data_IF_998996879787
#
_entry.id   IF_998996879787
#
_cell.length_a   1.000
_cell.length_b   1.000
_cell.length_c   1.000
_cell.angle_alpha   90.00
_cell.angle_beta   90.00
_cell.angle_gamma   90.00
#
_symmetry.space_group_name_H-M   'P 1'
#
loop_
_entity.id
_entity.type
_entity.pdbx_description
1 polymer ?
#
# COMPACT_ATOMS: atom_id res chain seq x y z
N UNK A 1 9.91 43.90 -12.48
CA UNK A 1 9.71 42.37 -12.96
C UNK A 1 11.02 41.89 -12.16
N UNK A 2 10.45 41.07 -10.97
CA UNK A 2 11.29 39.99 -9.83
C UNK A 2 11.15 38.86 -11.23
N UNK A 3 12.09 38.47 -12.03
CA UNK A 3 12.28 37.20 -12.27
C UNK A 3 12.85 36.25 -10.79
N UNK A 4 12.46 35.89 -10.41
CA UNK A 4 13.00 34.65 -9.15
C UNK A 4 13.48 33.29 -10.20
N UNK A 5 14.59 33.49 -10.08
CA UNK A 5 15.36 32.38 -10.51
C UNK A 5 14.94 31.23 -10.19
N UNK A 6 14.15 30.24 -10.94
CA UNK A 6 13.16 28.69 -10.57
C UNK A 6 14.65 28.30 -10.56
N UNK A 7 14.34 27.94 -9.15
CA UNK A 7 15.32 27.03 -8.20
C UNK A 7 15.65 25.52 -9.52
N UNK A 8 16.54 25.55 -10.22
CA UNK A 8 17.08 23.95 -10.50
C UNK A 8 16.62 22.86 -10.30
N UNK A 9 16.15 21.76 -10.46
CA UNK A 9 16.20 20.53 -9.60
C UNK A 9 17.40 19.70 -10.31
N UNK A 10 18.33 19.14 -9.75
CA UNK A 10 19.31 18.21 -10.75
C UNK A 10 19.59 17.25 -9.52
N UNK A 11 18.75 17.04 -7.88
CA UNK A 11 19.30 15.87 -7.26
C UNK A 11 17.84 15.58 -6.61
N UNK A 12 16.64 14.86 -6.84
CA UNK A 12 15.96 13.81 -5.93
C UNK A 12 16.62 12.96 -4.82
N UNK A 13 16.01 12.71 -4.18
CA UNK A 13 15.92 11.97 -2.59
C UNK A 13 14.54 11.11 -2.54
N UNK A 14 14.43 9.69 -2.92
CA UNK A 14 13.25 9.04 -2.78
C UNK A 14 13.37 7.87 -1.50
N UNK A 15 12.21 7.96 -0.83
CA UNK A 15 12.42 7.10 -0.01
C UNK A 15 11.29 5.98 0.16
N UNK A 16 11.00 4.86 0.65
CA UNK A 16 10.08 4.16 0.98
C UNK A 16 10.06 4.00 2.58
N UNK A 17 8.78 3.72 3.09
CA UNK A 17 7.68 3.62 4.21
C UNK A 17 7.05 3.13 4.37
N UNK A 18 6.61 2.98 5.59
CA UNK A 18 5.39 1.88 6.15
C UNK A 18 5.25 0.15 5.79
N UNK A 19 4.48 -0.09 5.53
CA UNK A 19 4.15 -1.82 5.67
C UNK A 19 4.51 -1.91 3.83
N UNK A 20 5.66 -3.01 3.60
CA UNK A 20 5.86 -3.38 2.20
C UNK A 20 4.45 -3.91 1.39
N UNK A 21 4.49 -3.94 -0.48
CA UNK A 21 3.67 -4.52 -1.25
C UNK A 21 4.84 -5.34 -2.41
N UNK A 22 3.69 -6.23 -2.60
CA UNK A 22 4.27 -6.05 -4.03
C UNK A 22 4.80 -5.45 -5.27
N UNK A 23 4.01 -3.93 -5.05
CA UNK A 23 4.36 -3.09 -6.37
C UNK A 23 4.89 -2.01 -5.87
N UNK A 24 5.19 -2.05 -4.47
CA UNK A 24 5.78 -0.55 -3.64
C UNK A 24 7.40 0.12 -4.87
N UNK A 25 7.91 -1.24 -5.26
CA UNK A 25 9.22 -1.25 -5.74
C UNK A 25 8.86 -0.90 -7.69
N UNK A 26 8.08 -0.95 -7.89
CA UNK A 26 7.42 -0.41 -9.19
C UNK A 26 7.06 1.29 -9.03
N UNK A 27 6.93 2.05 -7.85
CA UNK A 27 6.87 3.57 -7.31
C UNK A 27 8.01 3.92 -7.82
N UNK A 28 9.04 3.16 -7.43
CA UNK A 28 10.87 3.10 -7.14
C UNK A 28 11.04 3.58 -8.73
N UNK A 29 11.01 2.48 -9.36
CA UNK A 29 11.42 1.92 -10.67
C UNK A 29 11.27 3.35 -11.53
N UNK A 30 9.89 3.77 -11.31
CA UNK A 30 9.12 4.93 -12.13
C UNK A 30 9.61 6.29 -11.89
N UNK A 31 9.84 6.53 -10.39
CA UNK A 31 11.02 7.52 -9.94
C UNK A 31 12.06 7.05 -10.98
N UNK A 32 13.47 6.64 -10.41
CA UNK A 32 14.11 6.45 -10.78
C UNK A 32 14.31 6.54 -12.47
N UNK A 33 13.23 5.73 -13.59
CA UNK A 33 13.29 6.01 -14.97
C UNK A 33 13.44 7.62 -15.23
N UNK A 34 11.73 7.75 -14.98
CA UNK A 34 11.91 9.42 -14.65
C UNK A 34 12.51 10.22 -14.73
N UNK A 35 13.50 10.27 -13.72
CA UNK A 35 14.48 11.64 -13.13
C UNK A 35 15.90 11.06 -13.91
N UNK A 36 16.33 9.95 -14.20
CA UNK A 36 17.41 9.64 -15.36
C UNK A 36 16.72 10.10 -16.64
N UNK A 37 15.83 10.23 -17.19
CA UNK A 37 15.20 10.69 -18.48
C UNK A 37 15.57 12.31 -18.64
N UNK A 38 15.49 12.65 -17.26
CA UNK A 38 15.54 14.37 -17.45
C UNK A 38 16.76 14.32 -16.76
N UNK A 39 17.91 13.60 -16.82
CA UNK A 39 19.60 13.55 -16.07
C UNK A 39 19.46 14.49 -14.87
N UNK A 40 18.94 13.89 -14.19
CA UNK A 40 18.76 14.20 -12.53
C UNK A 40 19.51 12.96 -11.77
N UNK A 41 20.19 13.53 -10.83
CA UNK A 41 20.65 12.59 -9.96
C UNK A 41 19.80 12.13 -8.99
N UNK A 42 19.63 10.65 -8.64
CA UNK A 42 18.70 9.94 -7.37
C UNK A 42 19.46 9.27 -6.61
N UNK A 43 18.96 10.21 -5.43
CA UNK A 43 19.55 9.60 -4.06
C UNK A 43 18.56 8.47 -3.09
N UNK A 44 18.98 7.69 -3.16
CA UNK A 44 18.05 6.32 -2.07
C UNK A 44 18.21 6.36 -0.80
N UNK A 45 16.86 7.23 0.35
CA UNK A 45 17.20 6.98 1.90
C UNK A 45 16.90 5.69 1.73
N UNK A 46 17.92 4.66 2.99
CA UNK A 46 17.77 3.02 3.60
C UNK A 46 17.06 3.71 4.66
N UNK A 47 15.71 2.87 4.69
CA UNK A 47 15.51 2.57 6.15
C UNK A 47 14.30 4.03 6.50
N UNK A 48 14.38 4.65 5.21
CA UNK A 48 13.14 5.92 5.34
C UNK A 48 13.86 7.26 6.09
N UNK A 49 12.97 7.80 6.64
CA UNK A 49 13.42 8.97 7.65
C UNK A 49 14.42 8.61 8.53
N UNK A 50 14.23 7.70 8.71
CA UNK A 50 14.85 7.09 10.39
C UNK A 50 16.38 6.76 9.25
N UNK A 51 16.88 6.15 8.55
CA UNK A 51 18.24 6.10 8.19
C UNK A 51 18.50 7.51 7.42
N UNK A 52 18.16 8.09 6.84
CA UNK A 52 18.12 8.96 6.27
C UNK A 52 18.87 10.62 7.27
N UNK A 53 18.38 10.37 8.28
CA UNK A 53 18.92 10.74 9.67
C UNK A 53 20.31 10.17 10.01
N UNK A 54 20.20 8.77 10.28
CA UNK A 54 21.97 7.80 10.11
C UNK A 54 22.50 8.37 9.43
N UNK A 55 22.44 9.28 8.27
CA UNK A 55 23.62 9.23 7.15
C UNK A 55 23.05 8.23 6.17
N UNK A 56 22.22 7.37 6.27
CA UNK A 56 22.10 6.00 5.15
C UNK A 56 21.78 6.52 3.80
N UNK A 57 22.09 6.79 2.85
CA UNK A 57 22.01 7.12 1.49
C UNK A 57 23.10 6.49 0.67
N UNK A 58 22.09 6.18 -0.45
CA UNK A 58 22.46 5.53 -1.43
C UNK A 58 22.65 6.22 -2.98
N UNK A 59 23.34 6.10 -3.61
CA UNK A 59 23.24 6.73 -5.07
C UNK A 59 22.64 5.79 -5.84
N UNK A 60 21.51 5.61 -6.21
CA UNK A 60 20.74 4.55 -7.04
C UNK A 60 21.11 4.72 -8.88
N UNK A 61 21.99 6.07 -9.25
CA UNK A 61 22.38 5.92 -10.66
C UNK A 61 23.50 4.55 -10.49
N UNK A 62 24.44 4.91 -9.66
CA UNK A 62 25.29 4.14 -9.62
C UNK A 62 25.03 2.74 -9.41
N UNK A 63 24.47 1.95 -8.08
CA UNK A 63 23.98 0.93 -7.58
C UNK A 63 23.55 0.12 -8.52
N UNK A 64 22.36 0.73 -9.60
CA UNK A 64 21.35 0.03 -10.84
C UNK A 64 22.39 0.14 -11.86
N UNK A 65 23.73 0.61 -12.00
CA UNK A 65 24.28 0.26 -13.78
C UNK A 65 24.10 1.57 -14.12
N UNK A 66 22.70 2.50 -14.22
CA UNK A 66 22.28 3.18 -15.20
C UNK A 66 23.49 3.69 -15.81
N UNK A 67 23.47 3.76 -17.06
CA UNK A 67 24.49 4.71 -17.88
C UNK A 67 23.55 5.63 -18.38
N UNK A 68 24.56 6.63 -18.83
CA UNK A 68 24.05 8.01 -19.48
C UNK A 68 22.98 7.76 -21.04
N UNK A 69 21.73 7.78 -21.25
CA UNK A 69 20.89 7.83 -22.31
C UNK A 69 21.96 8.14 -23.70
N UNK A 70 22.31 7.17 -24.12
CA UNK A 70 22.38 7.13 -25.56
C UNK A 70 21.19 7.44 -26.23
N UNK A 71 21.27 8.08 -27.77
CA UNK A 71 19.43 8.00 -27.87
C UNK A 71 19.35 6.93 -28.83
N UNK A 72 17.92 5.94 -28.55
CA UNK A 72 17.71 4.83 -28.74
C UNK A 72 18.30 4.54 -30.70
N UNK A 73 19.29 3.91 -30.60
CA UNK A 73 19.50 3.08 -31.51
C UNK A 73 18.74 1.58 -31.74
N UNK A 74 17.88 1.58 -32.37
CA UNK A 74 17.14 0.05 -32.42
C UNK A 74 17.75 -1.14 -31.79
N UNK A 75 16.97 -2.21 -30.67
CA UNK A 75 17.52 -3.59 -30.80
C UNK A 75 18.39 -3.58 -29.08
N UNK A 76 18.61 -2.45 -28.73
CA UNK A 76 20.02 -2.58 -27.64
C UNK A 76 19.19 -2.32 -26.26
N UNK A 77 17.95 -2.43 -26.28
CA UNK A 77 17.61 -2.31 -24.64
C UNK A 77 17.10 -3.58 -23.71
N UNK A 78 17.83 -4.72 -24.83
CA UNK A 78 17.75 -5.93 -24.20
C UNK A 78 19.15 -6.23 -23.28
N UNK A 79 20.21 -5.25 -23.75
CA UNK A 79 21.37 -5.69 -23.16
C UNK A 79 22.00 -4.49 -22.09
N UNK A 80 21.03 -3.41 -21.72
CA UNK A 80 21.70 -2.90 -20.46
C UNK A 80 21.17 -3.17 -19.48
N UNK A 81 22.66 -3.51 -18.62
CA UNK A 81 22.28 -3.76 -17.42
C UNK A 81 21.22 -2.88 -16.27
N UNK A 82 21.20 -1.91 -16.81
CA UNK A 82 20.51 -0.80 -15.72
C UNK A 82 18.91 -1.01 -16.10
N UNK A 83 18.72 -1.27 -16.95
CA UNK A 83 17.01 -1.28 -17.38
C UNK A 83 16.69 -2.66 -17.14
N UNK A 84 17.65 -3.53 -17.18
CA UNK A 84 17.89 -4.89 -16.82
C UNK A 84 17.49 -5.11 -14.88
N UNK A 85 18.54 -4.28 -14.49
CA UNK A 85 18.31 -4.07 -12.84
C UNK A 85 16.55 -3.14 -12.61
N UNK A 86 16.17 -2.33 -13.34
CA UNK A 86 15.13 -1.59 -13.26
C UNK A 86 13.76 -2.50 -13.50
N UNK A 87 14.10 -3.73 -14.16
CA UNK A 87 12.92 -4.19 -14.92
C UNK A 87 12.51 -5.45 -13.64
N UNK A 88 13.98 -6.05 -13.12
CA UNK A 88 13.94 -6.97 -11.97
C UNK A 88 13.28 -5.63 -10.45
N UNK A 89 13.42 -4.66 -10.35
CA UNK A 89 13.26 -3.48 -9.60
C UNK A 89 12.18 -4.17 -9.26
N UNK A 90 11.09 -3.52 -9.96
CA UNK A 90 9.73 -3.27 -10.53
C UNK A 90 9.27 -4.47 -10.08
N UNK A 91 9.72 -5.80 -10.55
CA UNK A 91 9.29 -7.18 -9.97
C UNK A 91 9.71 -7.45 -8.52
N UNK A 92 10.56 -7.17 -7.78
CA UNK A 92 10.64 -7.50 -6.48
C UNK A 92 9.60 -6.88 -5.82
N UNK A 93 9.54 -7.89 -4.91
CA UNK A 93 8.21 -7.96 -3.58
C UNK A 93 9.38 -7.12 -2.29
N UNK A 94 8.12 -6.09 -1.11
CA UNK A 94 8.65 -5.34 -0.50
C UNK A 94 9.50 -4.15 -0.73
N UNK A 95 9.65 -3.26 0.19
CA UNK A 95 10.44 -2.26 0.00
C UNK A 95 12.02 -2.28 -0.36
N UNK A 96 12.63 -2.08 -1.32
CA UNK A 96 14.20 -2.29 -1.72
C UNK A 96 15.06 -1.35 -0.80
N UNK A 97 14.60 -0.48 -1.10
CA UNK A 97 15.53 0.62 0.11
C UNK A 97 15.38 0.58 1.75
N UNK A 98 14.42 -0.68 1.60
CA UNK A 98 14.49 -0.81 3.38
C UNK A 98 12.57 0.11 3.76
N UNK A 99 12.94 0.04 4.96
CA UNK A 99 11.17 0.81 5.45
C UNK A 99 11.95 1.19 6.92
N UNK A 100 10.69 2.25 7.31
CA UNK A 100 10.63 2.51 8.71
C UNK A 100 9.67 2.90 9.10
N UNK A 101 9.62 2.80 10.42
CA UNK A 101 8.13 3.46 11.15
C UNK A 101 8.86 4.70 12.32
N UNK A 102 9.05 5.54 11.99
CA UNK A 102 9.57 6.79 12.14
C UNK A 102 8.38 7.87 12.28
N UNK A 103 7.86 8.55 13.09
CA UNK A 103 6.82 9.81 13.24
C UNK A 103 7.46 10.76 13.09
N UNK A 104 7.68 11.75 12.27
CA UNK A 104 8.12 12.95 12.78
C UNK A 104 7.25 13.98 13.92
N UNK A 105 7.79 14.55 14.57
CA UNK A 105 7.08 15.27 15.97
C UNK A 105 5.80 16.43 15.11
N UNK A 106 4.98 16.37 15.37
CA UNK A 106 4.23 17.87 14.95
C UNK A 106 4.92 19.00 15.66
N UNK A 107 4.82 19.84 13.99
CA UNK A 107 5.66 20.89 14.18
C UNK A 107 5.29 21.74 15.11
N UNK A 108 3.83 22.32 15.19
CA UNK A 108 3.08 23.22 15.86
C UNK A 108 3.52 22.77 17.69
N UNK A 109 3.96 21.66 18.44
CA UNK A 109 3.85 21.47 19.38
C UNK A 109 5.09 21.65 19.68
N UNK A 110 6.18 21.63 18.60
CA UNK A 110 7.70 21.96 18.75
C UNK A 110 8.05 23.46 18.85
N UNK A 111 7.15 24.14 18.28
CA UNK A 111 7.80 25.67 18.14
C UNK A 111 7.03 25.75 19.37
N UNK A 112 5.50 25.94 19.94
CA UNK A 112 5.51 26.16 21.45
C UNK A 112 6.10 25.80 22.54
N UNK A 113 7.41 24.72 22.40
CA UNK A 113 7.81 24.35 23.54
C UNK A 113 8.83 25.03 23.54
N UNK A 114 9.48 25.99 22.38
CA UNK A 114 10.26 26.91 22.32
C UNK A 114 10.28 28.14 22.15
N UNK A 115 9.07 28.54 22.95
CA UNK A 115 8.95 30.09 23.20
C UNK A 115 9.93 30.83 23.71
N UNK A 116 10.54 30.40 24.79
CA UNK A 116 11.76 30.86 25.43
C UNK A 116 12.97 30.39 24.62
N UNK A 117 13.04 30.16 23.65
CA UNK A 117 14.22 29.90 22.73
C UNK A 117 13.95 29.55 21.25
N UNK A 118 14.16 30.49 20.61
CA UNK A 118 14.28 30.45 19.01
C UNK A 118 14.85 29.18 18.35
N UNK A 119 14.58 28.45 19.07
CA UNK A 119 15.30 27.27 18.54
C UNK A 119 14.01 25.79 17.31
N UNK A 120 13.83 26.29 16.55
CA UNK A 120 13.48 24.90 15.85
C UNK A 120 13.70 23.35 16.03
N UNK A 121 12.90 22.48 16.01
CA UNK A 121 12.97 20.99 16.31
C UNK A 121 14.51 20.56 15.93
N UNK A 122 15.17 19.88 16.76
CA UNK A 122 16.93 19.32 16.05
C UNK A 122 16.67 18.36 15.30
N UNK A 123 15.33 17.68 15.01
CA UNK A 123 14.68 16.55 14.17
C UNK A 123 14.91 17.51 12.62
N UNK A 124 14.27 18.50 12.67
CA UNK A 124 14.00 19.32 11.06
C UNK A 124 15.27 19.92 10.76
N UNK A 125 15.79 20.72 11.32
CA UNK A 125 17.42 20.79 11.11
C UNK A 125 18.30 20.14 10.96
N UNK A 126 18.27 18.80 11.53
CA UNK A 126 19.05 17.69 11.25
C UNK A 126 18.39 17.09 9.73
N UNK A 127 17.17 17.07 9.48
CA UNK A 127 17.09 17.02 7.81
C UNK A 127 17.32 17.70 6.98
N UNK A 128 17.50 19.14 7.34
CA UNK A 128 17.55 20.01 6.46
C UNK A 128 19.45 20.00 6.26
N UNK A 129 20.35 20.29 6.72
CA UNK A 129 21.60 19.92 7.28
C UNK A 129 22.05 18.56 6.30
N UNK A 130 21.15 17.53 6.26
CA UNK A 130 21.52 16.66 5.27
C UNK A 130 20.77 16.40 3.98
N UNK A 131 19.44 17.20 3.58
CA UNK A 131 19.37 17.45 2.42
C UNK A 131 20.63 18.36 1.76
N UNK A 132 21.10 19.43 2.75
CA UNK A 132 21.73 20.32 2.29
C UNK A 132 23.36 20.16 1.81
N UNK A 133 23.97 19.17 2.71
CA UNK A 133 24.99 17.99 2.67
C UNK A 133 24.62 17.38 0.90
N UNK A 134 24.21 16.51 0.70
CA UNK A 134 23.66 15.91 -0.24
C UNK A 134 23.11 16.77 -1.40
N UNK A 135 23.11 18.05 -1.39
CA UNK A 135 22.87 18.93 -2.45
C UNK A 135 21.14 18.28 -3.49
N UNK A 136 20.44 18.10 -2.23
CA UNK A 136 19.14 17.64 -2.58
C UNK A 136 17.93 18.77 -2.99
N UNK A 137 17.49 19.07 -4.16
CA UNK A 137 16.55 19.73 -4.32
C UNK A 137 14.94 19.30 -4.46
N UNK A 138 14.60 17.95 -4.12
CA UNK A 138 13.13 17.34 -3.69
C UNK A 138 13.49 16.26 -3.18
N UNK A 139 12.30 16.13 -2.17
CA UNK A 139 12.11 14.32 -1.82
C UNK A 139 10.98 14.39 -2.37
N UNK A 140 10.99 12.97 -2.77
CA UNK A 140 9.71 11.78 -3.34
C UNK A 140 9.94 10.91 -1.70
N UNK A 141 8.23 11.11 -1.38
CA UNK A 141 8.38 9.77 0.01
C UNK A 141 7.17 8.86 -0.35
N UNK A 142 7.75 7.75 -0.63
CA UNK A 142 6.94 6.45 -1.10
C UNK A 142 5.98 5.91 -0.03
N UNK A 143 4.80 5.43 0.18
CA UNK A 143 4.19 5.75 1.34
C UNK A 143 2.33 5.51 1.71
N UNK A 144 2.30 4.97 2.78
CA UNK A 144 0.91 5.37 3.09
C UNK A 144 0.80 6.45 3.76
N UNK A 145 -0.72 6.54 4.65
CA UNK A 145 -0.80 7.66 5.55
C UNK A 145 -0.01 8.24 6.74
N UNK A 146 0.99 7.69 7.45
CA UNK A 146 1.84 8.01 7.90
C UNK A 146 3.05 8.53 7.23
N UNK A 147 3.16 7.96 6.15
CA UNK A 147 4.01 8.89 5.17
C UNK A 147 3.26 10.00 4.52
N UNK A 148 2.16 10.19 4.05
CA UNK A 148 1.53 11.55 4.15
C UNK A 148 1.92 12.83 5.08
N UNK A 149 1.71 12.19 6.34
CA UNK A 149 1.46 13.04 7.27
C UNK A 149 3.08 13.45 7.55
N UNK A 150 3.94 12.85 7.35
CA UNK A 150 5.69 13.26 7.28
C UNK A 150 5.82 13.87 5.71
N UNK A 151 5.29 14.04 4.63
CA UNK A 151 5.09 14.68 3.54
C UNK A 151 4.62 16.22 4.12
N UNK A 152 3.35 16.34 4.73
CA UNK A 152 3.25 17.35 4.76
C UNK A 152 3.90 18.12 6.11
N UNK A 153 4.17 17.42 7.20
CA UNK A 153 5.18 17.83 8.34
C UNK A 153 6.40 18.93 7.44
N UNK A 154 6.98 17.77 6.81
CA UNK A 154 8.43 18.71 5.99
C UNK A 154 7.94 19.96 4.87
N UNK A 155 7.04 19.48 4.06
CA UNK A 155 6.24 20.51 3.79
C UNK A 155 6.17 22.04 3.75
N UNK A 156 5.67 21.78 5.21
CA UNK A 156 5.03 22.86 5.90
C UNK A 156 6.84 23.66 6.54
N UNK A 157 7.34 22.35 7.00
CA UNK A 157 8.76 23.24 7.28
C UNK A 157 9.42 23.88 6.63
N UNK A 158 9.64 23.62 5.55
CA UNK A 158 10.38 24.13 4.64
C UNK A 158 9.67 25.28 3.85
N UNK A 159 8.26 25.50 3.58
CA UNK A 159 7.40 26.80 3.62
C UNK A 159 8.22 27.50 4.37
N UNK A 160 8.50 27.14 5.41
CA UNK A 160 8.26 28.17 7.29
C UNK A 160 10.00 28.82 7.02
N UNK A 161 10.39 27.83 6.61
CA UNK A 161 12.37 28.56 6.28
C UNK A 161 12.40 28.81 5.04
N UNK A 162 11.25 29.25 4.26
CA UNK A 162 12.19 29.56 3.04
C UNK A 162 12.76 28.66 1.90
N UNK A 163 13.30 26.98 2.48
CA UNK A 163 13.77 26.32 1.82
C UNK A 163 13.44 26.14 0.45
N UNK A 164 14.42 26.13 -0.75
CA UNK A 164 13.60 25.61 -2.18
C UNK A 164 13.50 24.28 -2.28
N UNK A 165 13.45 23.59 -1.59
CA UNK A 165 13.48 21.98 -1.09
C UNK A 165 11.80 21.79 -1.64
N UNK A 166 11.69 20.96 -2.97
CA UNK A 166 10.00 20.54 -3.02
C UNK A 166 9.86 19.00 -2.11
N UNK A 167 8.00 18.78 -1.97
CA UNK A 167 8.24 17.62 -1.24
C UNK A 167 7.12 16.95 -1.83
N UNK A 168 7.07 15.69 -2.65
CA UNK A 168 5.82 15.23 -2.89
C UNK A 168 6.54 13.99 -2.37
N UNK A 169 4.13 13.27 -2.28
CA UNK A 169 4.17 12.20 -1.55
C UNK A 169 3.60 11.04 -2.63
N UNK A 170 3.78 10.23 -3.36
CA UNK A 170 3.59 8.70 -3.79
C UNK A 170 2.72 7.89 -3.06
N UNK A 171 1.95 7.42 -3.31
CA UNK A 171 0.95 7.00 -2.57
C UNK A 171 1.37 5.22 -2.82
N UNK A 172 1.12 4.74 -1.67
CA UNK A 172 1.48 3.26 -1.56
C UNK A 172 0.64 2.64 0.04
N UNK A 173 0.06 1.78 -0.27
CA UNK A 173 -0.66 0.92 0.64
C UNK A 173 -1.30 -0.05 0.19
N UNK A 174 -1.48 -1.48 0.83
CA UNK A 174 -2.30 -2.55 0.54
C UNK A 174 -3.46 -2.80 0.68
N UNK A 175 -3.98 -1.63 1.65
CA UNK A 175 -5.68 -1.08 2.56
C UNK A 175 -6.40 -0.70 1.57
N UNK A 176 -5.85 0.41 0.79
CA UNK A 176 -6.62 1.04 0.08
C UNK A 176 -6.97 2.33 0.35
N UNK A 177 -6.47 2.66 1.50
CA UNK A 177 -7.49 3.91 2.73
C UNK A 177 -6.92 4.85 2.57
N UNK A 178 -6.35 5.72 1.53
CA UNK A 178 -5.67 6.83 1.62
C UNK A 178 -6.85 7.61 0.32
N UNK A 179 -7.37 8.85 1.13
CA UNK A 179 -8.30 9.58 0.38
C UNK A 179 -7.29 10.20 -0.38
N UNK A 180 -7.77 11.14 -1.35
CA UNK A 180 -7.37 11.99 -2.84
C UNK A 180 -6.53 10.85 -3.91
N UNK A 181 -7.00 9.63 -3.60
CA UNK A 181 -6.81 8.58 -5.05
C UNK A 181 -7.77 7.81 -5.04
N UNK A 182 -8.29 7.14 -6.20
CA UNK A 182 -8.99 6.26 -6.37
C UNK A 182 -9.01 5.25 -5.70
N UNK A 183 -7.51 4.65 -6.03
CA UNK A 183 -6.82 3.51 -5.09
C UNK A 183 -5.19 3.56 -5.14
N UNK A 184 -4.82 2.67 -4.37
CA UNK A 184 -3.65 2.86 -3.80
C UNK A 184 -2.28 1.68 -4.42
N UNK A 185 -1.27 2.47 -5.26
CA UNK A 185 -0.20 0.95 -5.27
C UNK A 185 -0.18 -0.13 -3.88
N UNK A 186 -0.27 -1.41 -4.40
CA UNK A 186 -0.36 -1.85 -4.01
C UNK A 186 -1.39 -3.15 -3.44
N UNK A 187 -2.68 -2.31 -3.51
CA UNK A 187 -3.89 -2.95 -3.33
C UNK A 187 -3.92 -3.60 -4.24
N UNK A 188 -4.08 -3.80 -5.46
CA UNK A 188 -4.64 -4.27 -6.93
C UNK A 188 -3.82 -5.65 -6.43
N UNK A 189 -2.75 -6.04 -6.65
CA UNK A 189 -2.00 -6.95 -6.49
C UNK A 189 -2.30 -7.79 -5.05
N UNK A 190 -2.32 -7.25 -3.73
CA UNK A 190 -2.98 -7.46 -3.00
C UNK A 190 -4.20 -8.40 -2.75
N UNK A 191 -5.29 -7.69 -3.41
CA UNK A 191 -6.43 -7.97 -3.80
C UNK A 191 -6.64 -9.00 -4.93
N UNK A 192 -6.00 -9.52 -5.87
CA UNK A 192 -5.63 -10.31 -6.70
C UNK A 192 -4.99 -11.69 -6.00
N UNK A 193 -4.64 -11.31 -4.79
CA UNK A 193 -3.88 -12.67 -4.03
C UNK A 193 -4.95 -13.05 -3.27
N UNK A 194 -5.84 -12.38 -2.37
CA UNK A 194 -6.97 -12.42 -1.99
C UNK A 194 -8.07 -13.00 -2.60
N UNK A 195 -8.45 -12.94 -3.68
CA UNK A 195 -9.24 -13.38 -4.66
C UNK A 195 -9.12 -14.78 -5.40
N UNK A 196 -7.61 -15.10 -5.18
CA UNK A 196 -7.26 -16.32 -6.00
C UNK A 196 -6.96 -17.22 -4.74
N UNK A 197 -6.73 -16.95 -3.72
CA UNK A 197 -6.65 -17.90 -2.65
C UNK A 197 -8.34 -18.65 -2.00
N UNK A 198 -8.76 -17.49 -1.75
CA UNK A 198 -10.44 -17.51 -1.59
C UNK A 198 -11.08 -18.69 -2.58
N UNK A 199 -11.12 -18.76 -3.88
CA UNK A 199 -11.39 -19.87 -4.69
C UNK A 199 -10.51 -20.61 -4.56
N UNK A 200 -9.32 -20.85 -4.52
CA UNK A 200 -8.29 -22.00 -4.47
C UNK A 200 -9.31 -23.21 -3.16
N UNK A 201 -9.07 -22.18 -2.01
CA UNK A 201 -9.85 -22.28 -1.01
C UNK A 201 -10.96 -23.41 -0.65
N UNK A 202 -12.29 -22.58 -1.27
CA UNK A 202 -13.13 -22.28 -1.70
C UNK A 202 -13.51 -23.83 -2.73
N UNK A 203 -12.49 -24.14 -3.43
CA UNK A 203 -12.39 -25.54 -4.35
C UNK A 203 -11.96 -26.81 -3.33
N UNK A 204 -10.86 -26.44 -3.06
CA UNK A 204 -10.49 -26.83 -1.41
C UNK A 204 -11.33 -27.85 -0.38
N UNK A 205 -12.36 -26.81 0.26
CA UNK A 205 -13.62 -26.99 1.01
C UNK A 205 -14.98 -27.79 0.39
N UNK A 206 -14.82 -27.78 -1.01
CA UNK A 206 -15.86 -28.28 -1.55
C UNK A 206 -15.70 -30.05 -1.83
N UNK A 207 -14.37 -30.30 -1.44
CA UNK A 207 -14.04 -32.12 -1.70
C UNK A 207 -14.62 -32.54 -0.90
N UNK A 208 -15.33 -32.45 0.29
CA UNK A 208 -15.66 -33.38 1.22
C UNK A 208 -17.06 -32.91 1.52
N UNK A 209 -17.64 -34.45 1.65
CA UNK A 209 -19.01 -34.29 2.00
C UNK A 209 -19.17 -34.20 3.60
N UNK A 210 -19.03 -33.28 4.17
CA UNK A 210 -19.09 -33.35 5.59
C UNK A 210 -18.93 -31.61 5.88
N UNK A 211 -19.81 -31.29 6.61
CA UNK A 211 -20.22 -30.04 6.84
C UNK A 211 -19.04 -28.88 7.95
N UNK A 212 -18.31 -28.12 7.12
CA UNK A 212 -17.35 -27.35 7.29
C UNK A 212 -17.45 -25.97 7.26
N UNK A 213 -16.33 -25.24 7.56
CA UNK A 213 -16.65 -23.59 7.46
C UNK A 213 -15.34 -23.08 7.36
N UNK A 214 -14.90 -22.45 6.71
CA UNK A 214 -13.04 -22.19 6.73
C UNK A 214 -13.62 -20.21 6.60
N UNK A 215 -12.61 -19.90 7.76
CA UNK A 215 -12.51 -18.75 7.90
C UNK A 215 -11.39 -18.23 7.25
N UNK A 216 -11.49 -17.18 6.31
CA UNK A 216 -10.41 -16.25 5.72
C UNK A 216 -9.93 -14.89 6.18
N UNK A 217 -9.06 -14.97 6.66
CA UNK A 217 -8.75 -13.43 7.61
C UNK A 217 -7.59 -12.57 6.48
N UNK A 218 -8.24 -11.67 6.09
CA UNK A 218 -7.56 -10.35 5.40
C UNK A 218 -7.04 -9.41 6.30
N UNK A 219 -6.18 -8.52 5.84
CA UNK A 219 -5.37 -7.25 6.86
C UNK A 219 -6.29 -6.76 6.29
N UNK A 220 -6.21 -5.19 7.07
CA UNK A 220 -7.29 -4.06 6.79
C UNK A 220 -8.50 -3.66 8.07
N UNK A 221 -7.29 -3.54 9.03
CA UNK A 221 -8.00 -2.80 10.18
C UNK A 221 -8.72 -2.01 10.35
N UNK A 222 -8.69 -0.72 9.98
CA UNK A 222 -9.55 0.50 9.60
C UNK A 222 -10.51 0.05 8.24
N UNK A 223 -10.36 -0.35 7.31
CA UNK A 223 -11.03 -0.63 5.96
C UNK A 223 -10.85 -1.63 5.10
N UNK A 224 -12.20 -2.19 4.92
CA UNK A 224 -12.47 -3.66 4.44
C UNK A 224 -11.86 -4.08 3.34
N UNK A 225 -11.43 -3.19 2.44
CA UNK A 225 -11.12 -3.06 0.71
C UNK A 225 -10.77 -4.78 0.34
N UNK A 226 -9.27 -5.21 1.06
CA UNK A 226 -9.18 -6.77 1.08
C UNK A 226 -9.72 -7.24 0.94
N UNK A 227 -10.40 -7.51 2.39
CA UNK A 227 -11.91 -8.38 2.77
C UNK A 227 -12.70 -8.47 1.41
N UNK A 228 -13.21 -7.40 1.18
CA UNK A 228 -13.97 -7.17 -0.51
C UNK A 228 -13.52 -7.81 -1.16
N UNK A 229 -12.06 -7.78 -2.23
CA UNK A 229 -11.30 -8.51 -2.84
C UNK A 229 -11.96 -9.96 -3.05
N UNK A 230 -12.29 -10.49 -1.39
CA UNK A 230 -11.99 -11.90 -1.70
C UNK A 230 -13.53 -12.40 -2.47
N UNK A 231 -14.46 -11.61 -2.60
CA UNK A 231 -16.26 -11.87 -3.44
C UNK A 231 -15.08 -11.99 -5.07
N UNK A 232 -14.46 -11.33 -5.07
CA UNK A 232 -14.15 -11.81 -6.47
C UNK A 232 -13.78 -13.60 -6.74
N UNK A 233 -13.61 -13.99 -6.28
CA UNK A 233 -13.49 -15.52 -6.44
C UNK A 233 -14.70 -15.88 -6.85
N UNK A 234 -15.56 -15.57 -6.97
CA UNK A 234 -17.26 -15.90 -7.77
C UNK A 234 -16.29 -15.41 -9.49
N UNK A 235 -15.40 -14.62 -9.87
CA UNK A 235 -15.54 -14.74 -11.00
C UNK A 235 -14.23 -15.64 -11.60
N UNK A 236 -13.52 -16.12 -10.37
CA UNK A 236 -11.91 -17.26 -11.01
C UNK A 236 -13.06 -18.55 -10.84
N UNK A 237 -13.79 -19.10 -9.58
CA UNK A 237 -14.08 -20.10 -9.72
C UNK A 237 -15.89 -20.38 -9.98
N UNK A 238 -16.58 -19.28 -10.14
CA UNK A 238 -18.31 -19.38 -9.98
C UNK A 238 -18.94 -19.43 -8.85
N UNK A 239 -17.91 -19.51 -7.71
CA UNK A 239 -18.55 -19.49 -6.82
C UNK A 239 -18.58 -18.38 -5.47
N UNK A 240 -18.94 -17.67 -5.16
CA UNK A 240 -19.08 -16.52 -4.24
C UNK A 240 -18.64 -17.16 -2.88
N UNK A 241 -17.84 -16.64 -1.93
CA UNK A 241 -17.65 -16.86 -0.39
C UNK A 241 -19.25 -16.31 -0.10
N UNK A 242 -19.70 -17.39 0.93
CA UNK A 242 -21.14 -17.04 1.49
C UNK A 242 -21.16 -16.04 2.30
N UNK A 243 -19.79 -15.49 3.28
CA UNK A 243 -19.72 -14.18 3.76
C UNK A 243 -18.68 -13.23 3.91
N UNK A 244 -18.73 -12.16 4.07
CA UNK A 244 -17.67 -11.01 2.85
C UNK A 244 -17.59 -10.32 4.57
N UNK A 245 -17.27 -10.34 5.90
CA UNK A 245 -17.07 -9.53 7.06
C UNK A 245 -16.43 -8.22 7.15
N UNK A 246 -16.80 -6.86 6.77
CA UNK A 246 -15.99 -5.73 6.54
C UNK A 246 -15.88 -5.36 8.39
N UNK A 247 -14.65 -4.24 8.50
CA UNK A 247 -14.59 -3.71 9.54
C UNK A 247 -15.89 -2.30 9.35
N UNK A 248 -16.40 -1.82 8.60
CA UNK A 248 -17.21 -0.66 8.88
C UNK A 248 -18.66 -1.27 9.11
N UNK A 249 -18.80 -2.46 9.05
CA UNK A 249 -20.12 -2.81 9.87
C UNK A 249 -20.16 -3.76 11.39
N UNK A 250 -20.23 -3.50 12.18
CA UNK A 250 -19.92 -4.26 13.27
C UNK A 250 -20.91 -5.48 13.25
N UNK A 251 -20.17 -6.31 13.72
CA UNK A 251 -20.76 -8.22 13.96
C UNK A 251 -21.38 -8.06 15.57
N UNK A 252 -22.40 -8.91 14.94
CA UNK A 252 -22.88 -9.51 15.71
C UNK A 252 -22.79 -11.40 15.53
N UNK A 253 -22.65 -12.07 16.75
CA UNK A 253 -21.93 -13.30 17.16
C UNK A 253 -22.80 -14.36 16.35
N UNK A 254 -23.79 -14.17 17.09
CA UNK A 254 -24.99 -15.26 17.69
C UNK A 254 -25.74 -14.94 16.18
N UNK A 255 -26.08 -13.27 15.45
CA UNK A 255 -26.31 -13.47 13.97
C UNK A 255 -25.50 -14.32 12.78
N UNK A 256 -24.07 -13.98 13.00
CA UNK A 256 -23.40 -14.91 11.88
C UNK A 256 -23.21 -16.60 12.27
N UNK A 257 -23.68 -16.55 13.19
CA UNK A 257 -23.96 -18.34 13.68
C UNK A 257 -25.22 -18.47 13.18
N UNK A 258 -26.11 -17.99 13.56
CA UNK A 258 -27.49 -18.43 12.84
C UNK A 258 -27.74 -18.73 11.09
N UNK A 259 -26.87 -17.29 10.42
CA UNK A 259 -26.57 -17.27 8.98
C UNK A 259 -25.62 -18.60 8.34
N UNK A 260 -24.70 -18.84 9.04
CA UNK A 260 -23.89 -19.86 9.01
C UNK A 260 -24.68 -21.50 8.83
N UNK A 261 -25.14 -21.47 9.79
CA UNK A 261 -26.06 -22.90 10.17
C UNK A 261 -27.16 -23.11 8.95
N UNK A 262 -27.61 -21.73 8.91
CA UNK A 262 -28.78 -21.85 8.18
C UNK A 262 -27.78 -22.31 6.57
N UNK A 263 -26.82 -21.64 6.44
CA UNK A 263 -26.13 -22.01 4.84
C UNK A 263 -25.58 -23.46 4.84
N UNK A 264 -25.53 -24.19 6.29
CA UNK A 264 -25.33 -25.32 6.04
C UNK A 264 -26.04 -26.79 6.08
N UNK A 265 -27.67 -25.84 5.86
CA UNK A 265 -28.45 -26.73 5.73
C UNK A 265 -28.88 -27.35 4.18
N UNK A 266 -27.84 -26.01 3.28
CA UNK A 266 -28.29 -25.84 1.98
C UNK A 266 -27.06 -26.58 1.35
N UNK A 267 -25.70 -26.25 2.29
CA UNK A 267 -24.46 -26.84 1.28
C UNK A 267 -23.95 -27.46 2.24
N UNK A 268 -22.75 -27.97 2.11
CA UNK A 268 -21.64 -28.47 3.15
C UNK A 268 -20.45 -28.16 3.13
N UNK A 269 -19.73 -26.96 2.56
CA UNK A 269 -18.60 -26.03 2.80
C UNK A 269 -19.09 -24.57 2.47
N UNK A 270 -18.83 -23.77 3.71
CA UNK A 270 -19.40 -22.29 4.06
C UNK A 270 -17.86 -21.62 4.21
N UNK A 271 -17.69 -20.83 3.31
CA UNK A 271 -16.79 -19.96 3.09
C UNK A 271 -17.16 -18.32 3.84
N UNK A 272 -16.17 -17.89 4.48
CA UNK A 272 -16.19 -16.69 4.95
C UNK A 272 -14.78 -16.09 5.27
N UNK A 273 -15.07 -14.95 4.27
CA UNK A 273 -13.59 -14.00 4.04
C UNK A 273 -14.04 -13.03 5.03
N UNK A 274 -13.44 -12.69 6.18
CA UNK A 274 -13.31 -11.75 7.35
C UNK A 274 -11.95 -10.80 7.64
N UNK A 275 -12.43 -9.41 7.77
CA UNK A 275 -11.24 -8.75 8.14
C UNK A 275 -10.78 -8.27 9.59
N UNK A 276 -9.54 -8.65 9.56
CA UNK A 276 -8.90 -8.73 11.49
C UNK A 276 -9.48 -7.53 12.11
N UNK A 277 -10.13 -6.32 11.46
CA UNK A 277 -10.46 -5.03 11.90
C UNK A 277 -11.87 -5.44 12.30
N UNK A 278 -12.84 -6.29 12.14
CA UNK A 278 -14.06 -6.49 12.43
C UNK A 278 -14.41 -6.33 14.21
N UNK A 279 -15.13 -5.80 14.56
CA UNK A 279 -15.40 -5.61 15.74
C UNK A 279 -17.25 -5.35 16.40
N UNK A 280 -17.18 -5.45 17.54
CA UNK A 280 -18.35 -5.55 17.96
C UNK A 280 -19.10 -4.21 18.25
N UNK A 281 -20.50 -4.30 18.30
CA UNK A 281 -21.09 -2.91 18.31
C UNK A 281 -20.86 -1.53 19.53
N UNK A 282 -19.88 -2.00 20.49
CA UNK A 282 -18.93 -1.17 21.27
C UNK A 282 -18.00 -0.87 20.80
N UNK A 283 -17.63 -0.89 19.76
CA UNK A 283 -16.16 -1.09 19.27
C UNK A 283 -14.93 -1.86 19.92
N UNK A 284 -15.46 -3.04 20.94
CA UNK A 284 -14.34 -3.95 21.03
C UNK A 284 -14.12 -4.78 19.71
N UNK A 285 -12.79 -5.02 20.14
CA UNK A 285 -12.37 -6.41 18.86
C UNK A 285 -13.08 -7.73 19.54
N UNK A 286 -13.19 -8.16 18.49
CA UNK A 286 -13.70 -9.88 18.44
C UNK A 286 -12.49 -10.49 18.93
N UNK A 287 -11.43 -10.60 19.31
CA UNK A 287 -10.46 -11.29 19.18
C UNK A 287 -9.61 -10.36 20.36
N UNK A 288 -10.01 -9.92 21.94
CA UNK A 288 -9.39 -9.55 22.45
C UNK A 288 -7.69 -9.90 23.03
N UNK A 289 -6.63 -9.70 21.90
CA UNK A 289 -5.62 -10.09 22.76
C UNK A 289 -4.96 -9.54 24.13
N UNK A 290 -5.69 -9.89 25.13
CA UNK A 290 -5.15 -8.95 26.91
C UNK A 290 -3.58 -8.88 26.50
N UNK A 291 -2.89 -8.65 25.31
CA UNK A 291 -1.45 -8.00 25.45
C UNK A 291 -1.16 -7.44 23.88
N UNK A 292 -2.24 -6.67 23.52
CA UNK A 292 -1.97 -5.67 22.56
C UNK A 292 -0.81 -5.10 22.67
N UNK A 293 -0.02 -5.05 22.09
CA UNK A 293 1.22 -4.19 21.62
C UNK A 293 0.92 -3.03 21.14
N UNK A 294 1.09 -1.53 21.43
CA UNK A 294 1.01 -0.67 20.65
C UNK A 294 2.09 -0.18 20.29
N UNK A 295 2.13 -0.34 18.69
CA UNK A 295 3.16 0.29 18.11
C UNK A 295 3.70 1.30 18.03
N UNK A 296 5.22 1.78 17.33
CA UNK A 296 5.80 2.93 17.55
C UNK A 296 4.67 3.97 17.24
N UNK A 297 3.60 4.20 16.26
CA UNK A 297 2.72 4.78 15.85
C UNK A 297 1.54 5.40 16.89
N UNK A 298 1.23 4.67 17.96
CA UNK A 298 0.11 4.92 18.74
C UNK A 298 -1.22 3.57 18.16
N UNK A 299 -0.90 3.05 17.33
CA UNK A 299 -1.13 1.66 16.78
C UNK A 299 -1.43 0.57 17.47
N UNK A 300 -2.64 0.06 18.07
CA UNK A 300 -2.93 -1.50 18.13
C UNK A 300 -1.71 -2.29 16.92
N UNK A 301 -0.94 -2.85 17.86
CA UNK A 301 -0.19 -4.11 16.65
C UNK A 301 -1.59 -4.78 15.87
N UNK A 302 -0.80 -5.03 14.57
CA UNK A 302 -1.32 -5.86 13.93
C UNK A 302 -2.41 -7.22 14.55
N UNK A 303 -3.75 -7.13 14.77
CA UNK A 303 -4.68 -8.35 15.63
C UNK A 303 -5.00 -9.17 14.23
N UNK A 304 -4.03 -10.22 14.61
CA UNK A 304 -4.41 -11.25 14.08
C UNK A 304 -4.65 -11.90 14.96
N UNK A 305 -5.79 -13.14 14.42
CA UNK A 305 -6.43 -14.25 15.41
C UNK A 305 -8.18 -14.38 15.01
N UNK A 306 -8.77 -13.62 14.30
CA UNK A 306 -10.61 -12.89 14.24
C UNK A 306 -10.90 -14.49 13.60
N UNK A 307 -10.45 -15.21 12.93
CA UNK A 307 -10.43 -16.15 12.00
C UNK A 307 -10.27 -17.47 12.88
N UNK A 308 -9.53 -17.33 13.89
CA UNK A 308 -8.80 -18.14 14.99
C UNK A 308 -10.13 -18.66 15.42
N UNK A 309 -10.40 -17.08 16.20
CA UNK A 309 -11.40 -16.99 17.14
C UNK A 309 -12.65 -17.54 16.56
N UNK A 310 -13.30 -16.98 15.30
CA UNK A 310 -14.64 -17.20 14.58
C UNK A 310 -14.75 -18.98 14.41
N UNK A 311 -13.02 -19.60 14.51
CA UNK A 311 -13.09 -20.89 13.93
C UNK A 311 -13.43 -21.57 14.70
N UNK A 312 -12.77 -21.30 15.92
CA UNK A 312 -13.37 -22.06 17.53
C UNK A 312 -14.57 -21.88 18.03
N UNK A 313 -15.35 -20.77 18.02
CA UNK A 313 -16.43 -20.53 18.18
C UNK A 313 -17.71 -21.17 17.13
N UNK A 314 -17.26 -21.50 15.83
CA UNK A 314 -18.33 -22.54 14.68
C UNK A 314 -17.84 -23.78 15.29
N UNK A 315 -17.09 -24.29 15.94
CA UNK A 315 -16.63 -25.65 16.41
C UNK A 315 -17.27 -25.87 17.87
N UNK A 316 -17.49 -24.67 18.33
CA UNK A 316 -17.95 -25.15 20.01
C UNK A 316 -19.72 -24.88 19.49
N UNK A 317 -20.27 -24.11 19.18
CA UNK A 317 -21.80 -23.68 18.79
C UNK A 317 -22.49 -24.38 17.76
N UNK A 318 -21.59 -24.85 17.09
CA UNK A 318 -22.58 -25.74 15.65
C UNK A 318 -22.00 -26.87 15.53
N UNK A 319 -21.15 -27.16 16.61
CA UNK A 319 -20.63 -28.60 16.12
C UNK A 319 -20.02 -29.46 14.94
N UNK A 320 -19.26 -28.25 13.76
CA UNK A 320 -18.79 -28.68 12.79
C UNK A 320 -17.36 -28.49 12.48
N UNK A 321 -16.62 -28.88 11.48
CA UNK A 321 -15.66 -29.04 11.29
C UNK A 321 -15.21 -27.23 10.99
N UNK A 322 -14.43 -26.88 11.29
CA UNK A 322 -14.24 -25.59 10.96
C UNK A 322 -12.30 -25.02 11.10
N UNK A 323 -11.83 -24.28 10.69
CA UNK A 323 -10.81 -23.64 10.15
C UNK A 323 -10.56 -22.28 10.09
N UNK A 324 -9.86 -21.70 11.15
CA UNK A 324 -9.09 -20.33 10.57
C UNK A 324 -8.04 -20.26 9.93
N UNK A 325 -7.92 -19.00 8.87
CA UNK A 325 -6.98 -19.16 8.02
C UNK A 325 -6.28 -17.71 7.84
N UNK A 326 -5.21 -17.37 8.19
CA UNK A 326 -4.82 -15.90 8.58
C UNK A 326 -3.47 -15.75 7.06
N UNK A 327 -4.44 -14.98 6.08
CA UNK A 327 -3.33 -14.47 5.16
C UNK A 327 -1.83 -13.70 5.47
N UNK A 328 -2.19 -12.61 6.45
CA UNK A 328 -1.34 -12.26 7.52
C UNK A 328 -0.22 -11.80 6.41
N UNK A 329 1.22 -11.64 6.75
CA UNK A 329 2.12 -10.71 5.60
C UNK A 329 1.99 -11.47 4.09
N UNK A 330 1.55 -13.06 3.66
CA UNK A 330 1.32 -13.51 2.47
C UNK A 330 0.71 -12.93 1.31
N UNK A 331 -0.06 -11.93 1.72
CA UNK A 331 -0.66 -11.13 1.08
C UNK A 331 -0.52 -9.55 0.77
N UNK A 332 0.43 -9.31 1.04
CA UNK A 332 1.70 -7.75 1.04
C UNK A 332 3.09 -8.47 -0.18
N UNK A 333 3.18 -10.22 -0.15
CA UNK A 333 4.40 -9.91 -0.52
C UNK A 333 4.21 -10.89 -2.14
N UNK A 334 3.26 -10.75 -2.20
CA UNK A 334 2.83 -12.29 -3.29
C UNK A 334 3.13 -11.64 -4.22
N UNK A 335 4.41 -11.54 -4.91
CA UNK A 335 4.78 -10.67 -6.21
C UNK A 335 4.56 -12.20 -7.37
N UNK A 336 3.94 -13.00 -7.53
CA UNK A 336 3.58 -14.37 -7.90
C UNK A 336 2.14 -13.87 -8.86
N UNK A 337 1.61 -12.89 -7.98
CA UNK A 337 0.24 -12.77 -8.31
C UNK A 337 -0.11 -11.11 -8.35
N UNK A 338 1.06 -10.44 -8.46
CA UNK A 338 1.09 -9.10 -8.72
C UNK A 338 -0.13 -9.07 -10.06
N UNK A 339 -0.93 -7.48 -9.87
CA UNK A 339 -1.81 -7.34 -10.82
C UNK A 339 -0.89 -6.16 -11.73
N UNK A 340 -1.05 -6.69 -13.18
CA UNK A 340 -0.43 -5.90 -14.59
C UNK A 340 -0.53 -4.21 -14.05
N UNK A 341 -1.78 -3.85 -13.87
CA UNK A 341 -2.39 -2.50 -13.63
C UNK A 341 -1.99 -2.02 -12.36
N UNK A 342 -1.92 -2.95 -11.10
CA UNK A 342 -1.31 -2.39 -10.05
C UNK A 342 0.45 -2.08 -10.03
N UNK A 343 1.20 -3.04 -10.65
CA UNK A 343 2.14 -2.57 -11.43
C UNK A 343 2.89 -1.00 -12.28
N UNK A 344 1.87 -1.16 -12.98
CA UNK A 344 2.06 -0.05 -14.58
C UNK A 344 1.29 1.18 -13.48
N UNK A 345 0.24 1.28 -12.51
CA UNK A 345 -0.19 2.75 -12.17
C UNK A 345 1.05 2.81 -11.27
N UNK A 346 1.95 1.89 -10.35
CA UNK A 346 2.85 2.23 -9.40
C UNK A 346 3.71 2.93 -10.29
N UNK A 347 3.79 2.35 -11.02
CA UNK A 347 5.25 2.98 -12.12
C UNK A 347 4.91 4.29 -12.95
N UNK A 348 3.85 4.40 -13.09
CA UNK A 348 2.99 6.07 -13.68
C UNK A 348 3.24 6.33 -12.52
N UNK A 349 2.93 6.65 -11.48
CA UNK A 349 2.69 7.46 -10.27
C UNK A 349 4.14 7.67 -9.65
N UNK A 350 4.76 6.85 -9.75
CA UNK A 350 6.53 7.27 -9.08
C UNK A 350 7.14 8.34 -10.47
N UNK A 351 6.53 7.84 -11.75
CA UNK A 351 7.10 9.26 -12.91
C UNK A 351 6.37 10.33 -12.76
N UNK A 352 5.29 10.25 -12.23
CA UNK A 352 4.36 11.31 -12.01
C UNK A 352 4.92 12.47 -10.95
N UNK A 353 5.16 11.80 -9.96
CA UNK A 353 6.25 12.44 -8.65
C UNK A 353 7.21 12.99 -9.05
N UNK A 354 8.01 12.98 -10.28
CA UNK A 354 9.13 13.46 -10.69
C UNK A 354 8.70 14.74 -11.26
N UNK A 355 7.64 14.42 -12.59
CA UNK A 355 6.56 15.34 -13.04
C UNK A 355 6.40 16.43 -12.40
N UNK A 356 5.52 15.96 -11.19
CA UNK A 356 5.57 17.16 -10.30
C UNK A 356 6.20 18.05 -9.40
N UNK A 357 7.60 17.90 -8.91
CA UNK A 357 8.35 18.45 -8.58
C UNK A 357 9.09 19.76 -9.70
N UNK A 358 9.35 19.06 -10.80
CA UNK A 358 9.80 19.81 -12.08
C UNK A 358 8.48 20.52 -12.09
N UNK A 359 7.45 20.49 -12.57
CA UNK A 359 6.49 21.80 -12.35
C UNK A 359 6.60 22.82 -11.49
N UNK A 360 7.13 22.23 -10.49
CA UNK A 360 7.86 23.50 -9.07
C UNK A 360 6.47 22.91 -8.31
N UNK A 361 5.61 21.60 -7.98
CA UNK A 361 4.62 21.38 -6.76
C UNK A 361 5.34 20.74 -5.62
N UNK A 362 4.97 21.36 -4.35
CA UNK A 362 5.31 20.64 -3.41
C UNK A 362 3.95 20.94 -2.43
N UNK A 363 3.83 19.83 -1.27
CA UNK A 363 3.00 19.32 -0.11
C UNK A 363 1.62 19.23 -1.26
N UNK A 364 2.02 17.93 -2.18
CA UNK A 364 1.24 17.19 -2.71
C UNK A 364 1.30 15.90 -2.67
N UNK A 365 0.31 15.16 -3.32
CA UNK A 365 0.45 13.46 -3.10
C UNK A 365 -0.07 13.99 -4.53
N UNK A 366 0.55 12.87 -5.42
CA UNK A 366 -0.19 12.29 -6.87
C UNK A 366 -1.11 11.16 -6.49
N UNK A 367 -2.09 11.10 -7.18
CA UNK A 367 -2.68 9.85 -7.23
C UNK A 367 -3.88 9.54 -8.21
N UNK A 368 -4.33 8.03 -8.36
CA UNK A 368 -5.19 8.03 -9.53
C UNK A 368 -6.71 8.47 -9.19
N UNK A 369 -7.19 9.09 -10.83
CA UNK A 369 -8.09 9.78 -10.92
C UNK A 369 -8.95 8.35 -11.71
N UNK A 370 -10.06 7.79 -11.12
CA UNK A 370 -11.00 6.93 -12.11
C UNK A 370 -11.92 7.46 -13.39
N UNK A 371 -11.91 7.82 -14.56
CA UNK A 371 -12.39 8.11 -15.17
C UNK A 371 -13.52 7.30 -15.95
N UNK A 372 -13.45 5.83 -15.95
CA UNK A 372 -14.67 5.45 -16.22
C UNK A 372 -14.15 3.99 -15.92
N UNK A 373 -14.79 2.70 -15.50
CA UNK A 373 -15.10 1.18 -14.92
C UNK A 373 -14.55 0.23 -16.49
N UNK A 374 -15.50 0.37 -17.60
CA UNK A 374 -15.94 -0.41 -18.50
C UNK A 374 -15.54 0.89 -20.12
N UNK A 375 -14.73 0.72 -21.01
CA UNK A 375 -13.48 0.22 -20.13
C UNK A 375 -12.47 0.94 -19.41
N UNK A 376 -12.26 0.31 -18.17
CA UNK A 376 -11.70 0.95 -17.29
C UNK A 376 -10.20 2.06 -17.33
N UNK A 377 -10.30 3.46 -17.11
CA UNK A 377 -9.12 4.52 -17.95
C UNK A 377 -9.43 5.49 -16.71
N UNK A 378 -8.10 5.66 -16.41
CA UNK A 378 -7.83 6.71 -15.09
C UNK A 378 -7.04 7.76 -15.36
N UNK A 379 -6.47 8.90 -15.15
CA UNK A 379 -5.51 9.90 -15.01
C UNK A 379 -5.37 9.82 -14.05
N UNK A 380 -4.14 10.52 -14.02
CA UNK A 380 -2.52 10.90 -12.84
C UNK A 380 -3.38 12.59 -12.46
N UNK A 381 -3.66 12.92 -10.93
CA UNK A 381 -3.98 14.28 -10.43
C UNK A 381 -2.97 13.92 -9.59
N UNK A 382 -2.78 15.46 -8.84
CA UNK A 382 -2.37 15.65 -7.58
C UNK A 382 -3.33 16.70 -6.46
N UNK A 383 -3.10 15.96 -5.68
CA UNK A 383 -4.15 16.28 -4.09
C UNK A 383 -2.83 17.10 -3.19
N UNK A 384 -3.40 18.22 -2.57
CA UNK A 384 -3.00 18.42 -1.35
C UNK A 384 -2.63 17.44 -0.57
N UNK A 385 -1.26 17.46 -0.11
CA UNK A 385 -1.14 16.38 0.86
C UNK A 385 -1.51 16.49 2.43
N UNK A 386 -2.34 17.67 2.91
CA UNK A 386 -3.06 17.93 4.04
C UNK A 386 -4.46 17.84 4.35
N UNK A 387 -5.28 17.24 3.05
CA UNK A 387 -6.15 16.71 2.76
C UNK A 387 -6.04 15.44 2.48
N UNK A 388 -5.30 14.54 2.94
CA UNK A 388 -4.94 13.56 2.79
C UNK A 388 -4.65 12.42 3.71
N UNK A 389 -3.88 13.34 4.33
CA UNK A 389 -2.88 12.80 5.73
C UNK A 389 -3.77 12.87 6.65
N UNK A 390 -3.76 11.67 7.68
CA UNK A 390 -4.57 11.44 9.13
C UNK A 390 -5.90 11.05 8.75
N UNK A 391 -6.35 10.71 7.42
CA UNK A 391 -7.91 10.40 6.67
C UNK A 391 -7.70 8.76 6.45
N UNK A 392 -8.97 8.04 6.83
CA UNK A 392 -9.05 6.76 6.39
C UNK A 392 -10.43 7.29 5.52
N UNK A 393 -9.62 5.96 4.22
CA UNK A 393 -11.30 6.03 2.92
C UNK A 393 -11.68 4.60 3.00
N UNK A 394 -13.43 4.20 3.79
CA UNK A 394 -13.25 3.60 4.35
C UNK A 394 -14.53 2.75 2.87
N UNK A 395 -14.94 1.75 3.08
CA UNK A 395 -15.53 0.78 1.66
C UNK A 395 -16.90 1.50 2.25
N UNK A 396 -17.56 2.10 1.25
CA UNK A 396 -19.23 2.89 1.00
C UNK A 396 -19.70 2.14 1.32
N UNK A 397 -20.63 2.79 2.33
CA UNK A 397 -22.16 1.54 2.29
C UNK A 397 -22.71 1.21 1.30
N UNK A 398 -22.88 2.12 0.37
CA UNK A 398 -23.65 2.01 -0.96
C UNK A 398 -23.05 0.44 -1.69
N UNK A 399 -21.79 0.11 -1.51
CA UNK A 399 -20.80 -1.10 -2.01
C UNK A 399 -21.24 -2.31 -0.79
N UNK A 400 -21.86 -2.08 0.39
CA UNK A 400 -22.37 -3.56 1.57
C UNK A 400 -23.55 -4.02 1.07
N UNK A 401 -24.01 -4.80 1.41
CA UNK A 401 -25.36 -5.18 1.60
C UNK A 401 -26.33 -4.54 2.34
N UNK A 402 -27.06 -4.98 2.32
CA UNK A 402 -28.76 -4.12 3.34
C UNK A 402 -28.11 -4.84 4.81
N UNK A 403 -28.17 -6.37 4.77
CA UNK A 403 -27.45 -7.14 5.56
C UNK A 403 -25.95 -7.24 6.31
N UNK A 404 -25.12 -6.45 5.78
CA UNK A 404 -24.00 -6.38 6.14
C UNK A 404 -22.95 -7.34 6.24
N UNK A 405 -23.54 -8.72 5.91
CA UNK A 405 -22.58 -9.80 5.54
C UNK A 405 -21.74 -9.92 3.90
N UNK A 406 -22.14 -9.17 3.02
CA UNK A 406 -21.64 -9.20 1.70
C UNK A 406 -21.15 -7.64 1.01
N UNK A 407 -20.70 -7.71 0.03
CA UNK A 407 -20.32 -6.78 -1.10
C UNK A 407 -21.46 -6.72 -2.04
N UNK A 408 -21.66 -6.03 -2.80
CA UNK A 408 -22.91 -5.91 -3.56
C UNK A 408 -21.80 -5.80 -5.38
N UNK A 409 -22.62 -5.81 -6.15
CA UNK A 409 -22.01 -5.88 -7.80
C UNK A 409 -20.70 -4.14 -7.72
N UNK A 410 -21.56 -3.42 -6.77
CA UNK A 410 -21.22 -1.72 -7.64
C UNK A 410 -19.53 -2.27 -6.86
N UNK A 411 -19.29 -2.89 -5.46
CA UNK A 411 -17.59 -3.12 -5.32
C UNK A 411 -17.35 -3.70 -6.25
N UNK A 412 -18.02 -4.90 -6.93
CA UNK A 412 -17.59 -6.05 -7.63
C UNK A 412 -16.72 -5.08 -8.43
N UNK A 413 -17.05 -4.20 -9.08
CA UNK A 413 -17.45 -3.35 -10.90
C UNK A 413 -16.21 -2.62 -10.21
N UNK A 414 -15.96 -2.05 -8.83
CA UNK A 414 -14.82 -0.89 -8.64
C UNK A 414 -13.12 -1.93 -8.64
N UNK A 415 -13.68 -2.92 -8.30
CA UNK A 415 -12.87 -4.43 -7.89
C UNK A 415 -11.61 -5.01 -9.22
N UNK A 416 -12.90 -5.35 -9.85
CA UNK A 416 -12.41 -5.75 -11.45
C UNK A 416 -11.27 -5.65 -12.01
N UNK A 417 -11.06 -4.23 -12.50
CA UNK A 417 -9.86 -3.53 -13.35
C UNK A 417 -8.78 -3.64 -12.74
N UNK A 418 -8.92 -3.50 -11.10
CA UNK A 418 -7.64 -3.44 -10.38
C UNK A 418 -7.41 -4.49 -9.77
N UNK A 419 -7.39 -5.31 -10.18
CA UNK A 419 -6.92 -6.91 -10.15
C UNK A 419 -6.68 -7.77 -11.37
N UNK A 420 -6.66 -6.26 -12.56
CA UNK A 420 -6.70 -7.45 -13.96
C UNK A 420 -5.47 -7.12 -14.91
N UNK A 421 -5.12 -8.84 -15.71
CA UNK A 421 -3.41 -8.79 -16.25
C UNK A 421 -2.96 -9.42 -14.97
N UNK A 422 -2.16 -10.09 -15.44
CA UNK A 422 -1.23 -11.09 -15.07
C UNK A 422 0.31 -10.44 -15.19
N UNK A 423 1.71 -10.16 -14.73
CA UNK A 423 2.68 -9.85 -15.61
C UNK A 423 4.02 -11.49 -15.21
N UNK A 424 4.22 -11.99 -15.81
CA UNK A 424 4.99 -13.12 -15.68
C UNK A 424 5.82 -12.25 -14.81
N UNK A 425 6.87 -13.41 -13.53
CA UNK A 425 7.95 -12.99 -12.56
C UNK A 425 9.34 -13.06 -13.92
N UNK A 426 9.88 -12.04 -13.46
CA UNK A 426 11.41 -12.88 -14.16
C UNK A 426 12.20 -14.11 -13.79
N UNK A 427 12.19 -14.80 -14.86
CA UNK A 427 12.65 -16.22 -13.89
C UNK A 427 13.71 -17.01 -14.18
N UNK A 428 14.56 -17.92 -13.96
CA UNK A 428 15.77 -18.76 -13.81
C UNK A 428 15.35 -19.69 -13.51
N UNK A 429 15.69 -20.77 -14.16
CA UNK A 429 15.21 -22.51 -14.20
C UNK A 429 13.92 -22.16 -13.60
N UNK A 430 12.98 -21.57 -14.06
CA UNK A 430 11.05 -21.57 -13.75
C UNK A 430 11.58 -20.85 -12.03
N UNK A 431 11.93 -20.42 -10.84
CA UNK A 431 11.85 -19.87 -10.11
C UNK A 431 12.20 -18.05 -10.30
N UNK A 432 10.98 -17.03 -9.75
CA UNK A 432 11.18 -15.86 -9.80
C UNK A 432 12.36 -15.16 -9.55
N UNK A 433 13.32 -14.16 -9.84
CA UNK A 433 14.22 -13.60 -9.62
C UNK A 433 13.71 -12.33 -8.94
N UNK A 434 14.79 -11.85 -8.01
CA UNK A 434 14.48 -10.18 -7.73
C UNK A 434 15.86 -9.92 -7.85
N UNK A 435 15.38 -8.23 -7.92
CA UNK A 435 16.75 -7.34 -7.89
C UNK A 435 17.47 -8.13 -6.15
N UNK A 436 19.17 -8.12 -6.16
CA UNK A 436 19.95 -8.15 -4.67
C UNK A 436 19.35 -7.40 -4.04
N UNK A 437 19.63 -7.82 -2.67
CA UNK A 437 19.62 -6.56 -1.65
C UNK A 437 20.27 -5.53 -1.46
N UNK A 438 20.21 -4.38 -1.05
CA UNK A 438 21.23 -3.52 -0.70
C UNK A 438 22.41 -3.88 0.46
N UNK A 439 23.83 -4.05 0.06
CA UNK A 439 24.46 -4.37 1.00
C UNK A 439 25.02 -3.36 2.01
#
# INVERSE_FOLDING_TARGET
>A
MNTTSEHAIRTILVGQSGGPTAAINASLAGVIRAAHAHGLRVLGMRNGIQGFLEDNVVDLTEVLELTASEPEVSNQAATNPGEKNLQLLRKTPSSWLGSCRFKLPDLETELTATSESTATSPIYQQIEAQLNKYQVDAVLYIGGNDSMDTTDKLSRYFAQVESPVRVVGVPKTIDNDLEGTDHTPGFGSAARFVASVTAELTRDGAVYNSKNVTFIEAMGRDAGWLTAAGALAQDICGTAPDFVLLPEIPLDEQTLLSAIEQRLREKNNVIVVVSEGVHHADGSFLFDAKSVAIDTFGHLAAQSGTAAYLSQLAKDQLGVKSRGIELNTLQRCASHAASKVDLDEAETLGAAGVEAVLQGKTGVMVGVHRISDVPYTAEIRTTPVADVANKVKLVPREMISEDGFNVIDAALTYLRPLVAGMEEPISTDGLPRFLAELS
#
